data_IF_439370652271
#
_entry.id   IF_439370652271
#
_cell.length_a   1.000
_cell.length_b   1.000
_cell.length_c   1.000
_cell.angle_alpha   90.00
_cell.angle_beta   90.00
_cell.angle_gamma   90.00
#
_symmetry.space_group_name_H-M   'P 1'
#
loop_
_entity.id
_entity.type
_entity.pdbx_description
1 polymer ?
#
# COMPACT_ATOMS: atom_id res chain seq x y z
N UNK A 1 -2.61 10.10 -18.48
CA UNK A 1 -3.24 8.80 -17.93
C UNK A 1 -2.37 7.39 -18.42
N UNK A 2 -1.90 6.96 -17.07
CA UNK A 2 -1.01 5.66 -17.56
C UNK A 2 -1.52 4.34 -17.00
N UNK A 3 -2.73 3.41 -17.92
CA UNK A 3 -3.12 2.45 -17.99
C UNK A 3 -2.96 1.38 -16.59
N UNK A 4 -1.56 0.92 -17.04
CA UNK A 4 -0.44 0.18 -16.47
C UNK A 4 -0.20 0.76 -15.06
N UNK A 5 0.34 2.02 -14.86
CA UNK A 5 0.46 2.83 -13.37
C UNK A 5 -0.88 2.79 -12.21
N UNK A 6 -2.07 2.74 -13.55
CA UNK A 6 -3.13 2.84 -12.67
C UNK A 6 -3.29 1.51 -11.88
N UNK A 7 -3.27 0.41 -12.57
CA UNK A 7 -3.39 -0.61 -11.98
C UNK A 7 -2.45 -1.06 -11.07
N UNK A 8 -1.17 -0.57 -11.34
CA UNK A 8 -0.39 -0.75 -9.70
C UNK A 8 -0.59 0.08 -9.07
N UNK A 9 -1.10 1.25 -9.27
CA UNK A 9 -2.02 1.86 -7.69
C UNK A 9 -3.10 1.47 -7.31
N UNK A 10 -3.89 0.94 -7.71
CA UNK A 10 -4.66 -0.03 -7.36
C UNK A 10 -4.60 -1.10 -6.91
N UNK A 11 -3.90 -2.06 -7.25
CA UNK A 11 -3.19 -3.18 -6.40
C UNK A 11 -2.54 -2.61 -5.21
N UNK A 12 -1.90 -1.94 -4.96
CA UNK A 12 -1.28 -1.24 -3.63
C UNK A 12 -2.45 -1.14 -2.94
N UNK A 13 -3.42 -0.28 -3.34
CA UNK A 13 -4.31 0.42 -2.37
C UNK A 13 -5.39 -0.69 -1.82
N UNK A 14 -5.35 -2.06 -2.85
CA UNK A 14 -5.79 -3.29 -2.54
C UNK A 14 -5.20 -3.90 -1.05
N UNK A 15 -4.24 -3.98 -1.36
CA UNK A 15 -3.03 -4.72 -0.20
C UNK A 15 -3.45 -3.73 1.10
N UNK A 16 -2.98 -2.58 0.88
CA UNK A 16 -3.23 -1.54 2.32
C UNK A 16 -4.74 -1.93 2.58
N UNK A 17 -5.50 -1.36 1.92
CA UNK A 17 -6.89 -2.29 2.46
C UNK A 17 -6.97 -3.15 2.91
N UNK A 18 -6.99 -4.56 2.75
CA UNK A 18 -6.29 -5.83 2.80
C UNK A 18 -6.07 -6.01 4.37
N UNK A 19 -4.87 -5.64 4.61
CA UNK A 19 -4.03 -5.41 5.61
C UNK A 19 -4.89 -4.92 7.24
N UNK A 20 -5.54 -3.47 6.28
CA UNK A 20 -5.87 -2.86 7.27
C UNK A 20 -7.49 -3.50 7.64
N UNK A 21 -8.25 -4.28 7.13
CA UNK A 21 -9.26 -4.82 7.59
C UNK A 21 -9.09 -5.75 8.31
N UNK A 22 -7.62 -7.15 7.92
CA UNK A 22 -7.34 -7.75 8.48
C UNK A 22 -6.99 -7.49 9.93
N UNK A 23 -6.64 -6.02 10.37
CA UNK A 23 -6.55 -5.55 11.61
C UNK A 23 -7.26 -5.28 12.45
N UNK A 24 -8.24 -4.57 11.74
CA UNK A 24 -9.61 -4.39 11.76
C UNK A 24 -10.41 -5.63 12.82
N UNK A 25 -10.58 -6.35 11.83
CA UNK A 25 -10.74 -7.95 12.20
C UNK A 25 -10.32 -8.55 13.61
N UNK A 26 -9.26 -8.10 13.92
CA UNK A 26 -8.35 -8.87 15.04
C UNK A 26 -7.55 -9.83 15.01
N UNK A 27 -7.45 -9.94 13.70
CA UNK A 27 -6.53 -10.93 12.94
C UNK A 27 -5.10 -11.01 13.31
N UNK A 28 -4.28 -9.68 13.97
CA UNK A 28 -3.33 -10.26 14.36
C UNK A 28 -3.64 -10.72 15.62
N UNK A 29 -3.10 -11.92 16.42
CA UNK A 29 -3.19 -12.40 17.60
C UNK A 29 -1.96 -11.73 18.42
N UNK A 30 -1.11 -12.01 17.74
CA UNK A 30 0.04 -11.50 19.02
C UNK A 30 0.58 -9.71 18.42
N UNK A 31 1.55 -9.53 19.28
CA UNK A 31 2.18 -7.78 19.19
C UNK A 31 3.30 -8.54 18.45
N UNK A 32 4.07 -9.29 17.87
CA UNK A 32 4.94 -9.74 16.72
C UNK A 32 4.16 -9.75 15.48
N UNK A 33 2.67 -10.34 15.42
CA UNK A 33 2.20 -10.56 14.36
C UNK A 33 1.56 -9.38 13.89
N UNK A 34 1.12 -8.17 14.34
CA UNK A 34 0.59 -6.76 14.62
C UNK A 34 1.60 -5.59 14.03
N UNK A 35 2.77 -6.03 14.72
CA UNK A 35 4.22 -4.94 14.28
C UNK A 35 4.36 -5.56 12.62
N UNK A 36 4.72 -6.85 12.78
CA UNK A 36 5.05 -6.93 11.04
C UNK A 36 3.85 -6.28 10.63
N UNK A 37 2.18 -6.70 10.38
CA UNK A 37 1.52 -6.46 9.33
C UNK A 37 1.31 -5.02 9.28
N UNK A 38 1.93 -4.23 10.60
CA UNK A 38 2.14 -2.88 10.34
C UNK A 38 3.24 -2.52 9.99
N UNK A 39 4.05 -3.04 9.74
CA UNK A 39 5.29 -2.85 8.72
C UNK A 39 5.14 -2.91 7.25
N UNK A 40 4.25 -3.82 7.02
CA UNK A 40 3.87 -4.32 5.58
C UNK A 40 3.08 -3.44 4.81
N UNK A 41 1.86 -1.99 6.32
CA UNK A 41 1.02 -1.47 5.42
C UNK A 41 2.39 -0.20 5.23
N UNK A 42 2.95 -0.02 6.39
CA UNK A 42 3.95 1.01 5.90
C UNK A 42 4.95 1.18 4.71
N UNK A 43 5.28 0.28 4.38
CA UNK A 43 6.17 -0.16 3.32
C UNK A 43 5.03 0.14 1.81
N UNK A 44 3.68 -0.55 2.14
CA UNK A 44 3.10 -0.17 0.64
C UNK A 44 2.40 1.05 0.79
N UNK A 45 2.41 2.37 1.71
CA UNK A 45 2.42 3.57 1.79
C UNK A 45 3.15 4.30 1.04
N UNK A 46 4.65 3.94 1.71
CA UNK A 46 5.88 4.17 1.11
C UNK A 46 5.75 4.23 -0.56
N UNK A 47 5.77 2.72 -0.93
CA UNK A 47 5.82 2.47 -2.58
C UNK A 47 4.62 3.35 -2.75
N UNK A 48 3.65 3.58 -2.61
CA UNK A 48 2.44 4.74 -3.21
C UNK A 48 2.97 6.04 -2.95
N UNK A 49 3.27 6.69 -2.07
CA UNK A 49 4.09 8.19 -2.42
C UNK A 49 5.43 7.85 -3.46
N UNK A 50 5.81 6.83 -3.80
CA UNK A 50 6.96 6.93 -4.75
C UNK A 50 6.55 6.89 -6.00
N UNK A 51 5.46 6.48 -5.83
CA UNK A 51 4.43 6.08 -7.15
C UNK A 51 4.43 7.18 -8.22
N UNK A 52 3.62 8.01 -7.27
CA UNK A 52 2.60 9.45 -7.04
C UNK A 52 4.18 10.07 -6.95
N UNK A 53 5.47 10.32 -7.07
CA UNK A 53 6.31 11.06 -7.39
C UNK A 53 6.53 10.53 -8.25
N UNK A 54 6.99 9.56 -8.90
CA UNK A 54 7.50 8.79 -10.76
C UNK A 54 6.44 9.42 -11.35
N UNK A 55 5.11 9.20 -11.43
CA UNK A 55 4.29 9.64 -11.73
C UNK A 55 4.29 11.68 -12.03
N UNK A 56 4.31 12.21 -11.45
CA UNK A 56 4.75 13.45 -11.61
C UNK A 56 5.63 14.27 -12.40
N UNK A 57 6.86 13.56 -11.94
CA UNK A 57 7.83 13.83 -12.31
C UNK A 57 8.43 13.21 -14.10
N UNK A 58 7.76 11.96 -14.26
CA UNK A 58 7.59 11.45 -15.58
C UNK A 58 6.71 11.23 -16.29
N UNK A 59 5.75 11.17 -16.20
CA UNK A 59 4.44 10.63 -17.00
C UNK A 59 3.80 12.03 -17.03
N UNK A 60 3.63 12.96 -16.30
CA UNK A 60 2.55 14.24 -16.22
C UNK A 60 3.41 15.63 -16.36
N UNK A 61 4.83 15.69 -16.44
CA UNK A 61 5.39 17.12 -16.29
C UNK A 61 5.88 17.32 -18.09
#
# INVERSE_FOLDING_TARGET
>A
NDPLLELIKNKIADYKSSIALFLAEGGATTHEDYVKLTGKYEAFRLLEEDLLEIEKKYIES
#
